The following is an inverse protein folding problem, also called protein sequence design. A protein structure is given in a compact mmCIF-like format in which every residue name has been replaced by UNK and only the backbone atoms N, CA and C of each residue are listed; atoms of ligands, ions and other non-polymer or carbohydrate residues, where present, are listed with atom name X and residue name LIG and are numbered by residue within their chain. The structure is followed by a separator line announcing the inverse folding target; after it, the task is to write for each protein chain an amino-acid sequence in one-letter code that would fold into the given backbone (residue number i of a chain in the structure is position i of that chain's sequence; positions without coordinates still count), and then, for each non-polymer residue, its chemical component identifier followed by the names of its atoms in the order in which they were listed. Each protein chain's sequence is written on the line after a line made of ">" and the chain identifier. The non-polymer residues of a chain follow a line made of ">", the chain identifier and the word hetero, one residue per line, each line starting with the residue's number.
data_IF_817096774472
#
_entry.id   IF_817096774472
#
_cell.length_a   1.000
_cell.length_b   1.000
_cell.length_c   1.000
_cell.angle_alpha   90.00
_cell.angle_beta   90.00
_cell.angle_gamma   90.00
#
_symmetry.space_group_name_H-M   'P 1'
#
loop_
_entity.id
_entity.type
_entity.pdbx_description
1 polymer ?
#
# COMPACT_ATOMS: atom_id res chain seq x y z
N UNK A 1 -0.40 4.45 -9.77
CA UNK A 1 -1.22 3.59 -10.99
C UNK A 1 0.34 4.09 -12.10
N UNK A 2 0.30 3.22 -12.81
CA UNK A 2 1.33 3.25 -13.89
C UNK A 2 -0.11 4.05 -14.81
N UNK A 3 0.78 4.45 -15.13
CA UNK A 3 0.67 5.57 -16.97
C UNK A 3 0.61 4.80 -18.01
N UNK A 4 -0.21 4.72 -18.49
CA UNK A 4 -0.54 3.48 -19.62
C UNK A 4 0.55 3.61 -20.70
N UNK A 5 1.47 4.59 -20.70
CA UNK A 5 2.46 5.42 -21.58
C UNK A 5 3.84 4.63 -21.12
N UNK A 6 3.99 3.84 -19.74
CA UNK A 6 5.05 3.32 -19.19
C UNK A 6 4.41 1.88 -19.21
N UNK A 7 3.30 1.37 -19.46
CA UNK A 7 3.14 -0.05 -20.24
C UNK A 7 3.25 -0.78 -21.10
N UNK A 8 3.31 0.67 -22.23
CA UNK A 8 4.03 0.68 -23.21
C UNK A 8 5.15 -0.11 -23.62
N UNK A 9 5.68 1.01 -23.08
CA UNK A 9 7.21 1.18 -22.93
C UNK A 9 8.06 0.17 -22.68
N UNK A 10 7.09 -0.78 -21.77
CA UNK A 10 7.73 -1.73 -20.45
C UNK A 10 7.63 -3.22 -21.99
N UNK A 11 5.86 -2.80 -22.62
CA UNK A 11 5.81 -4.03 -23.63
C UNK A 11 6.74 -3.73 -25.03
N UNK A 12 7.07 -2.91 -25.10
CA UNK A 12 7.87 -2.67 -26.35
C UNK A 12 9.66 -2.95 -25.83
N UNK A 13 10.21 -2.91 -24.83
CA UNK A 13 10.98 -3.09 -24.02
C UNK A 13 11.63 -4.61 -24.45
N UNK A 14 10.01 -5.40 -23.53
CA UNK A 14 10.50 -6.46 -23.73
C UNK A 14 10.06 -7.65 -24.75
N UNK A 15 9.41 -6.65 -26.21
CA UNK A 15 9.74 -7.15 -27.13
C UNK A 15 10.73 -6.99 -28.21
N UNK A 16 11.82 -6.34 -27.60
CA UNK A 16 13.04 -5.78 -28.69
C UNK A 16 14.42 -7.03 -27.66
N UNK A 17 14.20 -7.79 -26.38
CA UNK A 17 15.21 -9.10 -26.56
C UNK A 17 15.07 -9.44 -27.22
N UNK A 18 16.16 -10.28 -27.35
CA UNK A 18 16.75 -11.12 -28.44
C UNK A 18 16.32 -12.03 -27.29
N UNK A 19 16.00 -13.50 -28.60
CA UNK A 19 15.33 -14.29 -27.80
C UNK A 19 15.79 -15.15 -27.28
N UNK A 20 16.26 -14.89 -25.94
CA UNK A 20 16.54 -15.75 -24.91
C UNK A 20 15.25 -16.48 -24.40
N UNK A 21 14.52 -17.73 -24.35
CA UNK A 21 13.64 -18.12 -24.15
C UNK A 21 13.53 -18.07 -23.28
N UNK A 22 12.66 -16.97 -22.70
CA UNK A 22 12.18 -16.74 -21.64
C UNK A 22 10.82 -17.40 -20.74
N UNK A 23 10.21 -18.22 -22.17
CA UNK A 23 8.93 -19.03 -21.63
C UNK A 23 7.53 -18.33 -21.23
N UNK A 24 7.84 -17.17 -22.11
CA UNK A 24 7.06 -15.91 -22.25
C UNK A 24 5.84 -16.69 -22.83
N UNK A 25 4.93 -17.27 -22.75
CA UNK A 25 4.21 -18.01 -23.91
C UNK A 25 2.72 -16.60 -24.34
N UNK A 26 2.38 -16.11 -23.47
CA UNK A 26 1.53 -14.76 -23.70
C UNK A 26 1.34 -13.72 -22.24
N UNK A 27 0.54 -12.75 -22.69
CA UNK A 27 -0.14 -11.54 -21.89
C UNK A 27 -1.33 -11.92 -21.92
N UNK A 28 -2.00 -11.99 -20.38
CA UNK A 28 -3.13 -12.12 -19.92
C UNK A 28 -3.46 -10.71 -19.27
N UNK A 29 -4.39 -9.98 -19.17
CA UNK A 29 -4.93 -9.24 -18.55
C UNK A 29 -6.50 -9.94 -17.66
N UNK A 30 -6.36 -9.48 -16.43
CA UNK A 30 -7.50 -9.58 -15.60
C UNK A 30 -7.76 -8.30 -15.20
N UNK A 31 -9.00 -8.30 -15.24
CA UNK A 31 -10.11 -7.12 -14.45
C UNK A 31 -11.18 -7.35 -13.33
N UNK A 32 -11.17 -6.31 -12.31
CA UNK A 32 -12.43 -6.62 -11.48
C UNK A 32 -13.73 -6.42 -11.45
N UNK A 33 -14.12 -7.52 -11.66
CA UNK A 33 -15.78 -7.31 -11.98
C UNK A 33 -16.46 -7.11 -10.75
N UNK A 34 -16.43 -5.63 -10.25
CA UNK A 34 -17.77 -5.51 -9.06
C UNK A 34 -16.72 -5.29 -7.84
N UNK A 35 -15.35 -4.82 -8.05
CA UNK A 35 -14.64 -4.50 -7.05
C UNK A 35 -15.07 -3.65 -5.72
N UNK A 36 -15.34 -2.23 -6.10
CA UNK A 36 -15.82 -1.16 -5.37
C UNK A 36 -17.14 -1.79 -4.22
N UNK A 37 -18.00 -2.44 -4.91
CA UNK A 37 -19.61 -2.79 -3.75
C UNK A 37 -18.81 -3.65 -3.48
N UNK A 38 -17.92 -4.60 -3.54
CA UNK A 38 -17.69 -6.29 -2.83
C UNK A 38 -16.68 -6.00 -1.83
N UNK A 39 -15.65 -5.21 -1.39
CA UNK A 39 -14.71 -5.30 -0.64
C UNK A 39 -15.24 -5.07 0.88
N UNK A 40 -14.70 -6.03 1.83
CA UNK A 40 -15.45 -6.05 3.16
C UNK A 40 -14.83 -4.80 4.15
N UNK A 41 -15.58 -4.08 4.32
CA UNK A 41 -14.92 -2.70 5.29
C UNK A 41 -13.74 -2.75 6.60
N UNK A 42 -13.93 -4.27 6.91
CA UNK A 42 -13.21 -4.55 8.17
C UNK A 42 -12.03 -5.21 7.63
N UNK A 43 -11.62 -5.92 6.36
CA UNK A 43 -10.48 -6.27 5.59
C UNK A 43 -10.00 -5.12 5.45
N UNK A 44 -10.46 -4.15 4.48
CA UNK A 44 -9.98 -2.66 3.97
C UNK A 44 -9.04 -1.92 4.71
N UNK A 45 -9.80 -1.64 6.28
CA UNK A 45 -9.31 -1.69 7.35
C UNK A 45 -7.85 -2.04 7.83
N UNK A 46 -8.32 -3.37 8.28
CA UNK A 46 -6.75 -4.43 8.50
C UNK A 46 -5.84 -4.42 7.87
N UNK A 47 -6.62 -4.63 6.04
CA UNK A 47 -5.11 -4.60 5.36
C UNK A 47 -4.58 -3.01 4.94
N UNK A 48 -5.29 -1.77 4.62
CA UNK A 48 -4.67 -0.59 4.60
C UNK A 48 -4.08 0.00 6.14
N UNK A 49 -4.64 -0.41 6.81
CA UNK A 49 -4.06 0.15 8.20
C UNK A 49 -2.67 -0.60 8.61
N UNK A 50 -2.15 -1.92 8.10
CA UNK A 50 -1.45 -2.56 8.40
C UNK A 50 -0.34 -1.73 7.50
N UNK A 51 -0.52 -1.91 6.03
CA UNK A 51 0.26 -1.19 5.08
C UNK A 51 0.74 0.51 5.90
N UNK A 52 -0.11 0.98 5.96
CA UNK A 52 -0.05 2.39 7.20
C UNK A 52 1.29 2.21 8.11
N UNK A 53 1.56 1.00 8.99
CA UNK A 53 2.10 1.13 10.30
C UNK A 53 3.49 0.55 9.82
N UNK A 54 3.64 -0.43 8.64
CA UNK A 54 4.32 -1.04 7.77
C UNK A 54 5.43 -0.02 7.62
N UNK A 55 4.86 1.03 6.66
CA UNK A 55 5.68 2.36 6.02
C UNK A 55 6.40 2.94 7.36
N UNK A 56 5.32 3.13 8.29
CA UNK A 56 6.20 3.96 9.53
C UNK A 56 7.29 3.68 10.14
N UNK A 57 6.77 2.14 10.31
CA UNK A 57 8.03 1.51 10.65
C UNK A 57 9.14 1.44 10.12
N UNK A 58 9.05 1.08 9.27
CA UNK A 58 10.32 0.83 7.85
C UNK A 58 11.17 1.73 8.09
N UNK A 59 10.17 3.64 7.90
CA UNK A 59 10.76 4.96 7.76
C UNK A 59 11.45 5.31 9.09
N UNK A 60 11.37 4.60 10.53
CA UNK A 60 11.84 4.84 12.14
C UNK A 60 12.80 3.51 11.98
N UNK A 61 13.17 2.62 11.30
CA UNK A 61 14.09 1.76 11.24
C UNK A 61 15.40 1.82 9.99
N UNK A 62 15.28 2.66 9.09
CA UNK A 62 16.04 2.98 8.31
C UNK A 62 16.79 3.80 8.33
N UNK A 63 16.27 5.24 9.40
CA UNK A 63 17.22 6.59 9.95
C UNK A 63 17.18 6.47 11.15
N UNK A 64 18.29 6.17 11.63
CA UNK A 64 18.62 6.09 13.02
C UNK A 64 19.81 7.54 13.12
N UNK A 65 20.01 8.38 14.20
CA UNK A 65 20.49 9.31 14.47
C UNK A 65 21.97 8.85 14.70
N UNK A 66 23.19 9.96 14.64
CA UNK A 66 24.21 9.43 14.80
C UNK A 66 24.85 8.72 16.25
N UNK A 67 24.29 8.73 17.20
CA UNK A 67 24.50 7.59 18.14
C UNK A 67 23.10 6.40 17.90
N UNK A 68 23.02 6.58 16.95
CA UNK A 68 21.84 4.92 16.53
C UNK A 68 20.89 4.96 17.13
N UNK A 69 20.23 6.06 17.81
CA UNK A 69 18.99 5.98 18.80
C UNK A 69 17.75 5.56 16.92
N UNK A 70 16.88 5.17 17.80
CA UNK A 70 15.77 5.17 16.88
C UNK A 70 14.52 6.53 16.49
N UNK A 71 15.16 6.83 15.67
CA UNK A 71 14.43 7.97 15.17
C UNK A 71 12.99 7.72 14.84
N UNK A 72 11.82 8.77 15.51
CA UNK A 72 10.27 9.05 15.44
C UNK A 72 10.06 9.94 14.28
N UNK A 73 9.49 9.44 12.90
CA UNK A 73 9.10 10.05 12.04
C UNK A 73 7.82 10.60 12.18
N UNK A 74 7.26 11.72 11.84
CA UNK A 74 5.63 11.84 11.51
C UNK A 74 5.59 12.61 10.29
N UNK A 75 3.93 12.40 9.55
CA UNK A 75 3.64 12.70 8.01
C UNK A 75 2.90 14.18 8.48
N UNK A 76 3.94 15.10 7.94
CA UNK A 76 3.18 16.49 8.04
C UNK A 76 2.37 16.83 7.02
N UNK A 77 1.13 17.38 6.68
CA UNK A 77 0.37 17.76 6.13
C UNK A 77 0.49 19.63 5.45
N UNK A 78 1.03 20.04 4.59
CA UNK A 78 1.05 21.13 4.00
C UNK A 78 0.04 21.55 2.87
N UNK A 79 -0.76 22.84 2.51
CA UNK A 79 -1.28 23.53 1.47
C UNK A 79 -1.70 22.36 0.46
N UNK A 80 0.12 22.08 0.14
CA UNK A 80 0.11 21.27 -0.86
C UNK A 80 0.64 19.96 -1.49
N UNK A 81 0.90 19.73 -0.15
CA UNK A 81 1.95 18.30 -0.34
C UNK A 81 1.84 17.93 1.23
N UNK A 82 2.25 16.24 1.18
CA UNK A 82 2.68 15.58 2.41
C UNK A 82 4.01 15.46 2.47
N UNK A 83 4.35 15.95 3.92
CA UNK A 83 6.14 15.60 3.97
C UNK A 83 6.68 14.77 5.22
N UNK A 84 7.40 14.14 5.20
CA UNK A 84 8.34 13.61 6.26
C UNK A 84 9.07 14.26 6.93
N UNK A 85 8.44 14.17 8.21
CA UNK A 85 9.23 15.30 9.72
C UNK A 85 9.55 14.27 10.81
N UNK A 86 10.70 14.68 11.49
CA UNK A 86 11.17 13.75 12.41
C UNK A 86 12.51 13.81 12.08
N UNK A 87 12.78 12.79 13.09
CA UNK A 87 14.77 11.85 13.25
C UNK A 87 14.79 11.98 14.83
N UNK A 88 15.99 12.90 15.14
CA UNK A 88 16.77 12.21 16.25
C UNK A 88 15.44 13.63 17.28
N UNK A 89 15.20 14.90 16.95
CA UNK A 89 14.68 15.75 17.55
C UNK A 89 13.34 16.11 17.18
N UNK A 90 12.55 16.14 18.76
CA UNK A 90 11.62 17.06 18.82
C UNK A 90 9.87 16.67 17.51
N UNK A 91 8.86 16.22 18.21
CA UNK A 91 8.00 16.32 17.08
C UNK A 91 7.65 18.16 16.92
N UNK A 92 7.05 17.92 15.87
CA UNK A 92 7.65 19.69 15.18
C UNK A 92 5.67 20.48 15.88
N UNK A 93 6.41 21.35 17.12
CA UNK A 93 5.25 21.63 17.88
C UNK A 93 4.83 23.13 17.03
N UNK A 94 4.01 23.14 15.65
CA UNK A 94 3.74 24.64 15.31
C UNK A 94 2.06 24.35 15.58
N UNK A 95 1.37 25.20 16.29
CA UNK A 95 -0.06 25.35 16.69
C UNK A 95 -0.84 24.94 14.78
N UNK A 96 -0.14 25.49 14.13
CA UNK A 96 -0.38 25.30 12.40
C UNK A 96 -0.42 24.30 11.87
N UNK A 97 0.65 23.46 11.88
CA UNK A 97 1.04 22.29 11.83
C UNK A 97 0.25 21.07 11.94
N UNK A 98 -0.39 19.89 11.49
CA UNK A 98 -1.11 19.02 11.78
C UNK A 98 -0.14 17.78 10.86
N UNK A 99 0.75 17.04 12.27
CA UNK A 99 1.17 16.05 12.04
C UNK A 99 0.73 14.80 12.50
N UNK A 100 1.09 13.55 11.86
CA UNK A 100 0.62 12.02 11.75
C UNK A 100 0.99 11.35 12.12
N UNK A 101 1.22 10.56 13.20
CA UNK A 101 1.70 9.08 13.30
C UNK A 101 0.87 8.17 12.36
N UNK A 102 1.40 7.26 12.84
CA UNK A 102 0.71 5.76 11.97
C UNK A 102 -0.62 5.23 12.51
N UNK A 103 -0.91 5.79 13.59
CA UNK A 103 -1.93 5.43 14.75
C UNK A 103 -2.92 6.84 14.37
N UNK A 104 -2.76 7.59 14.39
CA UNK A 104 -4.32 8.85 14.07
C UNK A 104 -3.89 8.70 12.51
N UNK A 105 -3.22 8.30 11.43
CA UNK A 105 -3.82 8.20 10.45
C UNK A 105 -4.76 6.86 10.22
N UNK A 106 -4.41 5.78 10.58
CA UNK A 106 -5.18 4.26 10.77
C UNK A 106 -6.83 5.22 11.60
N UNK A 107 -6.71 5.94 12.78
CA UNK A 107 -8.24 6.44 13.21
C UNK A 107 -9.08 7.18 12.41
N UNK A 108 -8.00 7.82 11.61
CA UNK A 108 -9.07 8.59 10.63
C UNK A 108 -9.65 7.46 9.33
N UNK A 109 -8.58 6.71 8.80
CA UNK A 109 -9.16 5.60 8.52
C UNK A 109 -10.32 4.54 8.54
N UNK A 110 -10.53 4.27 10.04
CA UNK A 110 -11.39 3.68 10.67
C UNK A 110 -12.44 4.65 10.93
N UNK A 111 -12.62 5.88 11.37
CA UNK A 111 -13.64 6.87 10.87
C UNK A 111 -14.60 7.05 9.83
N UNK A 112 -13.73 6.95 8.89
CA UNK A 112 -14.10 7.12 7.05
C UNK A 112 -14.95 5.73 6.71
N UNK A 113 -14.41 5.12 7.20
CA UNK A 113 -15.17 3.43 7.13
C UNK A 113 -15.93 3.16 7.43
N UNK A 114 -16.07 3.78 8.92
CA UNK A 114 -17.76 3.04 9.88
C UNK A 114 -18.41 3.75 9.73
N UNK A 115 -18.49 5.65 8.79
CA UNK A 115 -19.04 6.71 9.06
C UNK A 115 -19.57 6.74 7.94
N UNK A 116 -19.60 5.59 7.28
CA UNK A 116 -20.33 5.72 5.59
C UNK A 116 -21.77 5.78 5.59
N UNK A 117 -22.69 6.38 5.29
CA UNK A 117 -24.23 6.34 5.03
C UNK A 117 -24.95 6.89 3.96
N UNK A 118 -25.42 6.23 3.24
CA UNK A 118 -26.41 5.97 2.14
C UNK A 118 -27.95 6.45 2.26
N UNK A 119 -27.99 7.50 2.05
CA UNK A 119 -29.96 7.84 2.03
C UNK A 119 -30.38 7.43 0.88
N UNK A 120 -31.66 6.65 1.19
CA UNK A 120 -32.67 6.18 0.18
C UNK A 120 -34.07 6.76 0.65
N UNK A 121 -34.64 7.69 0.29
CA UNK A 121 -35.62 8.93 0.54
C UNK A 121 -35.18 9.53 1.48
N UNK A 122 -36.45 8.72 2.72
CA UNK A 122 -36.44 9.30 4.14
C UNK A 122 -35.59 8.33 4.78
N UNK A 123 -35.07 7.28 4.44
CA UNK A 123 -34.14 6.23 5.14
C UNK A 123 -32.50 6.42 4.90
N UNK A 124 -32.05 6.53 6.09
CA UNK A 124 -30.50 6.69 6.36
C UNK A 124 -29.85 5.08 6.75
N UNK A 125 -29.26 4.33 5.85
CA UNK A 125 -28.39 3.08 5.51
C UNK A 125 -27.12 3.59 6.22
N UNK A 126 -26.75 2.32 6.79
CA UNK A 126 -24.93 2.32 7.25
C UNK A 126 -24.63 1.48 5.71
N UNK A 127 -23.89 1.44 5.26
CA UNK A 127 -22.95 0.83 4.66
C UNK A 127 -22.11 0.11 5.58
N UNK A 128 -22.20 -1.14 4.78
CA UNK A 128 -21.38 -2.10 5.45
C UNK A 128 -20.51 -2.73 4.94
N UNK A 129 -20.66 -3.00 3.03
CA UNK A 129 -19.80 -3.44 2.81
C UNK A 129 -19.56 -2.65 1.37
N UNK A 130 -18.52 -2.40 1.14
CA UNK A 130 -17.90 -1.48 -0.09
C UNK A 130 -17.29 -0.55 -0.06
N UNK A 131 -16.49 0.06 -0.68
CA UNK A 131 -16.13 1.36 -0.43
C UNK A 131 -16.87 2.28 -1.41
N UNK A 132 -17.43 3.50 -0.32
CA UNK A 132 -18.48 4.62 -1.20
C UNK A 132 -17.74 5.57 -2.01
N UNK A 133 -17.85 5.22 -3.53
CA UNK A 133 -17.96 5.71 -4.87
C UNK A 133 -17.69 7.20 -4.95
N UNK A 134 -18.42 7.88 -3.96
CA UNK A 134 -18.40 9.03 -4.30
C UNK A 134 -17.19 9.86 -3.29
N UNK A 135 -16.56 9.34 -2.47
CA UNK A 135 -15.70 9.99 -1.48
C UNK A 135 -14.51 10.07 -2.68
N UNK A 136 -13.45 10.78 -2.25
CA UNK A 136 -12.10 11.24 -3.21
C UNK A 136 -11.19 10.22 -3.11
N UNK A 137 -11.38 9.14 -1.70
CA UNK A 137 -10.15 8.56 -1.24
C UNK A 137 -10.65 7.03 -1.61
N UNK A 138 -11.80 7.38 -2.63
CA UNK A 138 -12.44 5.47 -2.95
C UNK A 138 -11.41 4.84 -3.65
N UNK A 139 -10.80 5.94 -4.84
CA UNK A 139 -9.72 4.64 -5.95
C UNK A 139 -8.25 4.39 -5.07
N UNK A 140 -8.06 5.53 -3.76
CA UNK A 140 -6.67 4.84 -3.35
C UNK A 140 -6.41 4.09 -2.62
N UNK A 141 -7.97 4.02 -1.96
CA UNK A 141 -8.10 2.81 -0.93
C UNK A 141 -8.43 1.71 -1.93
N UNK A 142 -9.00 1.42 -2.60
CA UNK A 142 -9.02 0.50 -3.65
C UNK A 142 -7.70 -0.37 -4.23
N UNK A 143 -7.17 0.72 -4.25
CA UNK A 143 -5.66 0.41 -4.99
C UNK A 143 -4.97 -0.08 -4.03
N UNK A 144 -4.85 0.74 -2.67
CA UNK A 144 -4.41 0.42 -1.43
C UNK A 144 -4.42 -1.10 -1.08
N UNK A 145 -5.77 -1.72 -1.06
CA UNK A 145 -6.30 -2.57 -0.75
C UNK A 145 -5.92 -3.97 -1.76
N UNK A 146 -5.90 -4.09 -3.13
CA UNK A 146 -5.12 -4.22 -4.18
C UNK A 146 -3.60 -4.60 -3.81
N UNK A 147 -3.09 -3.47 -4.06
CA UNK A 147 -1.36 -3.45 -3.38
C UNK A 147 -1.34 -4.37 -2.57
N UNK A 148 -2.39 -4.84 -0.97
CA UNK A 148 -1.80 -5.67 0.00
C UNK A 148 -1.75 -6.82 -0.65
N UNK A 149 -2.49 -7.56 -1.68
CA UNK A 149 -2.52 -8.92 -1.88
C UNK A 149 -1.40 -9.31 -2.74
N UNK A 150 -1.37 -8.54 -3.78
CA UNK A 150 0.17 -7.92 -4.85
C UNK A 150 1.77 -8.15 -4.04
N UNK A 151 1.76 -7.50 -2.91
CA UNK A 151 2.91 -7.07 -2.03
C UNK A 151 2.79 -8.59 -1.44
N UNK A 152 1.68 -9.10 -0.95
CA UNK A 152 1.62 -10.60 -0.29
C UNK A 152 2.31 -11.35 -1.26
N UNK A 153 1.38 -11.81 -2.50
CA UNK A 153 2.14 -12.89 -3.45
C UNK A 153 3.33 -12.35 -4.11
N UNK A 154 4.00 -11.31 -4.22
CA UNK A 154 5.75 -11.10 -4.25
C UNK A 154 6.54 -11.57 -3.66
N UNK A 155 6.10 -11.37 -2.09
CA UNK A 155 6.97 -11.89 -1.18
C UNK A 155 6.58 -13.25 -0.61
N UNK A 156 5.53 -13.99 -1.51
CA UNK A 156 5.84 -15.43 -1.14
C UNK A 156 6.83 -15.61 -2.36
N UNK A 157 7.00 -15.74 -3.63
CA UNK A 157 7.40 -15.69 -4.78
C UNK A 157 9.15 -15.26 -4.26
N UNK A 158 9.13 -14.18 -3.87
CA UNK A 158 10.46 -14.43 -3.41
C UNK A 158 11.26 -15.19 -2.21
N UNK A 159 10.22 -15.25 -0.79
CA UNK A 159 10.26 -16.61 -0.17
C UNK A 159 10.80 -18.08 -0.97
N UNK A 160 10.17 -18.41 -1.77
CA UNK A 160 9.96 -19.42 -2.54
C UNK A 160 11.51 -19.88 -3.41
N UNK A 161 11.61 -18.26 -4.15
CA UNK A 161 13.02 -18.29 -4.73
C UNK A 161 14.36 -18.73 -4.09
N UNK A 162 14.14 -18.02 -2.75
CA UNK A 162 15.38 -18.12 -1.29
C UNK A 162 15.12 -19.48 -1.09
N UNK A 163 14.17 -20.43 -0.93
CA UNK A 163 14.29 -21.71 -0.07
C UNK A 163 14.53 -22.80 -0.68
N UNK A 164 14.33 -22.31 -2.52
CA UNK A 164 15.07 -23.56 -3.46
C UNK A 164 16.06 -23.21 -4.09
N UNK A 165 16.99 -21.74 -3.41
CA UNK A 165 18.39 -21.49 -3.54
C UNK A 165 19.67 -22.37 -2.58
N UNK A 166 18.75 -22.33 -1.23
CA UNK A 166 19.28 -22.60 0.05
C UNK A 166 19.52 -24.57 -0.05
N UNK A 167 18.57 -25.29 -0.42
CA UNK A 167 18.15 -26.43 -0.87
C UNK A 167 18.90 -26.87 -1.92
N UNK A 168 19.38 -26.43 -3.08
CA UNK A 168 20.39 -26.21 -3.99
C UNK A 168 22.35 -26.46 -3.48
N UNK A 169 22.25 -25.63 -2.72
CA UNK A 169 23.76 -25.79 -2.02
C UNK A 169 23.79 -26.58 -1.02
N UNK A 170 23.04 -26.95 0.04
CA UNK A 170 23.25 -28.18 0.67
C UNK A 170 23.41 -29.81 -0.03
N UNK A 171 22.70 -29.83 -1.29
CA UNK A 171 22.84 -31.04 -2.47
C UNK A 171 25.07 -30.85 -2.96
N UNK A 172 24.81 -29.81 -2.85
CA UNK A 172 26.37 -29.57 -3.45
C UNK A 172 27.74 -29.86 -2.59
N UNK A 173 28.00 -30.22 -1.49
CA UNK A 173 28.50 -30.39 -0.07
C UNK A 173 28.39 -32.17 0.46
N UNK A 174 28.29 -33.00 -0.53
CA UNK A 174 28.27 -34.18 -0.54
C UNK A 174 29.35 -35.08 -1.60
#
# INVERSE_FOLDING_TARGET
>A
VWDGIQVVENVDRLNKRPNEDTGMGGMAGYDFKIMYPTIPLQDLNGRVGSLIREVFQKRNDIVRDDQNHQCQWWLQLTKSQAIWVGGAKRKPSSRWVQTFDADRICGFLDKLVDSTFITLGKVVLWQRIGIPMGTNCAPFLANLYCFSDELAFLQSLVRSQNARQKGSREHTLI
#
